data_IF_960427045533
#
_entry.id   IF_960427045533
#
_cell.length_a   1.000
_cell.length_b   1.000
_cell.length_c   1.000
_cell.angle_alpha   90.00
_cell.angle_beta   90.00
_cell.angle_gamma   90.00
#
_symmetry.space_group_name_H-M   'P 1'
#
loop_
_entity.id
_entity.type
_entity.pdbx_description
1 polymer ?
#
# COMPACT_ATOMS: atom_id res chain seq x y z
N UNK A 1 -2.10 -1.68 -4.81
CA UNK A 1 -1.19 -2.18 -4.13
C UNK A 1 -2.10 -2.35 -2.39
N UNK A 2 -2.70 -1.40 -2.00
CA UNK A 2 -3.43 -1.48 -0.47
C UNK A 2 -3.82 -2.54 -0.57
N UNK A 3 -4.96 -3.23 -1.19
CA UNK A 3 -5.78 -4.55 -1.06
C UNK A 3 -4.60 -5.59 -1.40
N UNK A 4 -3.51 -5.95 -2.08
CA UNK A 4 -2.49 -6.78 -1.67
C UNK A 4 -1.44 -6.89 -0.70
N UNK A 5 -1.56 -5.65 0.38
CA UNK A 5 -0.68 -5.63 0.67
C UNK A 5 -1.20 -5.44 2.50
N UNK A 6 -2.20 -4.68 2.92
CA UNK A 6 -2.51 -4.96 4.28
C UNK A 6 -4.51 -5.58 4.30
N UNK A 7 -4.93 -6.16 3.17
CA UNK A 7 -5.71 -6.95 3.58
C UNK A 7 -5.82 -8.21 4.09
N UNK A 8 -4.77 -9.10 3.90
CA UNK A 8 -4.59 -10.49 3.87
C UNK A 8 -4.53 -10.06 5.69
N UNK A 9 -4.18 -9.34 6.58
CA UNK A 9 -4.39 -8.85 8.25
C UNK A 9 -5.69 -8.46 8.17
N UNK A 10 -5.62 -7.30 7.63
CA UNK A 10 -7.03 -6.45 8.26
C UNK A 10 -8.00 -5.69 6.93
N UNK A 11 -9.12 -5.01 6.97
CA UNK A 11 -9.69 -4.10 5.76
C UNK A 11 -9.74 -3.23 6.58
N UNK A 12 -9.54 -2.00 5.22
CA UNK A 12 -10.21 -0.28 5.78
C UNK A 12 -10.55 -0.04 4.51
N UNK A 13 -11.48 1.39 4.67
CA UNK A 13 -12.35 1.51 3.38
C UNK A 13 -11.41 2.25 2.64
N UNK A 14 -11.12 2.18 1.54
CA UNK A 14 -10.16 2.51 0.31
C UNK A 14 -10.81 3.70 -0.08
N UNK A 15 -12.07 4.20 0.17
CA UNK A 15 -12.30 5.48 -0.79
C UNK A 15 -12.66 6.53 0.39
N UNK A 16 -12.23 6.31 1.40
CA UNK A 16 -11.78 7.14 2.92
C UNK A 16 -10.31 6.90 3.44
N UNK A 17 -9.46 6.56 2.36
CA UNK A 17 -8.00 6.28 2.64
C UNK A 17 -7.43 7.61 1.22
N UNK A 18 -6.29 8.31 2.35
CA UNK A 18 -5.61 9.00 1.53
C UNK A 18 -3.97 8.33 1.64
N UNK A 19 -3.74 8.58 0.27
CA UNK A 19 -2.43 8.49 0.18
C UNK A 19 -1.21 9.48 0.10
N UNK A 20 -0.34 9.21 0.68
CA UNK A 20 1.01 10.47 1.42
C UNK A 20 1.75 9.54 0.57
N UNK A 21 3.09 10.54 0.55
CA UNK A 21 4.56 10.16 -0.78
C UNK A 21 5.69 11.19 0.59
N UNK A 22 6.72 10.87 0.94
CA UNK A 22 8.09 11.62 0.93
C UNK A 22 8.99 10.49 0.29
N UNK A 23 8.94 11.00 -0.55
CA UNK A 23 10.52 10.38 -1.56
C UNK A 23 11.95 11.24 -1.75
N UNK A 24 13.13 10.45 -1.66
CA UNK A 24 14.46 11.02 -1.91
C UNK A 24 15.68 10.36 -1.33
N UNK A 25 16.57 10.69 -1.98
CA UNK A 25 18.13 10.29 -0.94
C UNK A 25 17.81 9.71 0.32
N UNK A 26 18.51 9.05 0.74
CA UNK A 26 18.38 8.64 2.28
C UNK A 26 18.81 9.98 3.21
N UNK A 27 18.68 10.95 3.55
CA UNK A 27 19.54 11.82 4.74
C UNK A 27 18.48 11.90 5.54
N UNK A 28 18.42 10.78 6.68
CA UNK A 28 17.37 10.93 7.77
C UNK A 28 16.56 11.92 7.93
N UNK A 29 17.72 13.16 8.69
CA UNK A 29 17.50 14.43 9.45
C UNK A 29 17.41 15.32 7.94
N UNK A 30 18.13 15.39 7.31
CA UNK A 30 18.01 16.38 6.57
C UNK A 30 16.73 16.64 5.42
N UNK A 31 17.06 15.10 4.92
CA UNK A 31 15.37 15.69 4.08
C UNK A 31 14.07 15.12 5.30
N UNK A 32 14.22 15.58 6.59
CA UNK A 32 13.08 15.52 7.94
C UNK A 32 12.01 14.25 7.67
N UNK A 33 12.98 13.10 7.49
CA UNK A 33 11.83 11.53 7.75
C UNK A 33 11.44 11.92 9.03
N UNK A 34 12.20 11.81 10.11
CA UNK A 34 12.02 12.24 11.43
C UNK A 34 11.04 12.78 11.74
N UNK A 35 10.89 13.72 10.92
CA UNK A 35 9.66 15.12 11.23
C UNK A 35 8.22 14.58 10.53
N UNK A 36 8.29 13.87 9.43
CA UNK A 36 7.54 13.11 8.91
C UNK A 36 7.03 12.14 9.78
N UNK A 37 7.64 11.17 10.32
CA UNK A 37 7.10 10.17 11.05
C UNK A 37 6.79 10.76 12.51
N UNK A 38 6.85 11.94 13.21
CA UNK A 38 6.64 12.42 14.39
C UNK A 38 5.55 13.58 13.89
N UNK A 39 4.95 13.59 13.37
CA UNK A 39 4.08 14.32 12.37
C UNK A 39 3.20 13.08 12.05
N UNK A 40 3.07 12.11 11.69
CA UNK A 40 2.33 10.93 11.41
C UNK A 40 2.15 10.70 12.79
N UNK A 41 2.55 10.21 13.70
CA UNK A 41 2.15 9.54 14.81
C UNK A 41 1.13 10.39 15.89
N UNK A 42 1.23 11.95 15.34
CA UNK A 42 0.39 12.50 15.78
C UNK A 42 -0.45 12.77 15.08
N UNK A 43 -1.09 12.64 14.23
CA UNK A 43 -2.03 12.60 12.86
C UNK A 43 -3.11 11.35 13.07
N UNK A 44 -2.25 10.45 13.96
CA UNK A 44 -2.51 8.74 14.11
C UNK A 44 -2.98 8.67 15.24
N UNK A 45 -2.84 9.62 16.50
CA UNK A 45 -3.66 9.92 17.61
C UNK A 45 -4.54 10.70 17.52
N UNK A 46 -4.83 11.58 16.74
CA UNK A 46 -5.69 12.65 16.82
C UNK A 46 -6.50 12.03 15.66
N UNK A 47 -6.68 11.20 14.67
CA UNK A 47 -7.47 10.49 14.07
C UNK A 47 -8.08 8.96 15.11
N UNK A 48 -7.32 8.69 15.55
CA UNK A 48 -8.40 7.79 16.73
C UNK A 48 -9.02 8.58 18.03
N UNK A 49 -8.46 9.81 18.30
CA UNK A 49 -9.27 10.39 19.61
C UNK A 49 -10.42 11.34 18.79
N UNK A 50 -10.68 11.51 16.87
CA UNK A 50 -11.47 12.10 16.61
C UNK A 50 -12.97 11.01 16.21
N UNK A 51 -12.13 10.00 16.53
CA UNK A 51 -13.18 8.59 16.07
C UNK A 51 -13.45 8.42 14.50
N UNK A 52 -12.34 9.08 13.64
CA UNK A 52 -12.13 9.10 12.15
C UNK A 52 -12.47 8.07 11.34
N UNK A 53 -13.15 7.67 10.63
CA UNK A 53 -12.94 6.73 9.61
C UNK A 53 -12.06 6.54 8.48
N UNK A 54 -11.56 7.73 8.82
CA UNK A 54 -10.17 8.06 7.64
C UNK A 54 -9.38 7.32 8.10
N UNK A 55 -8.30 6.53 6.35
CA UNK A 55 -6.87 6.19 7.22
C UNK A 55 -6.62 6.58 5.98
N UNK A 56 -5.09 7.05 7.14
CA UNK A 56 -3.93 7.49 5.85
C UNK A 56 -3.39 6.19 5.22
N UNK A 57 -2.41 6.34 4.11
CA UNK A 57 -1.32 5.24 3.82
C UNK A 57 -0.39 6.32 3.56
N UNK A 58 1.28 6.15 4.29
CA UNK A 58 2.59 6.50 4.08
C UNK A 58 3.38 6.33 3.35
N UNK A 59 3.72 6.25 2.09
CA UNK A 59 4.98 6.17 1.57
C UNK A 59 6.18 6.56 1.77
N UNK A 60 7.05 5.88 2.54
CA UNK A 60 8.50 6.56 2.51
C UNK A 60 9.30 5.65 1.36
N UNK A 61 9.67 6.43 0.28
CA UNK A 61 10.60 6.11 -0.78
C UNK A 61 11.79 6.73 -0.83
N UNK A 62 12.73 5.61 -0.51
CA UNK A 62 14.41 6.18 -0.34
C UNK A 62 15.20 4.84 -0.68
N UNK A 63 16.58 5.02 -1.11
CA UNK A 63 17.44 3.84 -1.33
C UNK A 63 18.30 3.37 -0.30
N UNK A 64 18.13 2.10 0.14
CA UNK A 64 19.04 2.13 1.27
C UNK A 64 19.47 0.33 0.83
N UNK A 65 20.74 -0.12 1.13
CA UNK A 65 21.09 -0.99 0.67
C UNK A 65 19.97 -2.43 1.39
N UNK A 66 19.54 -3.29 0.52
CA UNK A 66 18.43 -4.39 0.78
C UNK A 66 19.81 -5.60 0.18
N UNK A 67 19.10 -6.82 0.64
CA UNK A 67 19.19 -7.98 0.69
C UNK A 67 18.44 -8.71 -0.51
N UNK A 68 17.10 -8.83 -0.25
CA UNK A 68 15.99 -9.28 -1.07
C UNK A 68 14.96 -8.26 -0.70
N UNK A 69 14.15 -8.80 -1.70
CA UNK A 69 12.48 -7.99 -1.29
C UNK A 69 11.60 -8.93 -0.18
N UNK A 70 10.71 -8.44 0.53
CA UNK A 70 11.23 -9.47 2.08
C UNK A 70 10.11 -10.70 1.37
N UNK A 71 9.71 -11.81 2.17
CA UNK A 71 9.12 -12.76 1.83
C UNK A 71 7.56 -12.90 1.72
N UNK A 72 7.80 -11.82 2.72
CA UNK A 72 5.84 -12.22 2.70
C UNK A 72 5.61 -10.93 2.33
N UNK A 73 6.05 -9.74 1.74
CA UNK A 73 5.72 -8.55 0.58
C UNK A 73 5.42 -9.59 -0.84
N UNK A 74 6.02 -10.51 -0.97
CA UNK A 74 5.90 -11.13 -2.45
C UNK A 74 5.12 -12.20 -2.02
N UNK A 75 4.66 -12.75 -1.59
CA UNK A 75 3.47 -13.77 -0.91
C UNK A 75 2.46 -12.80 -1.08
N UNK A 76 2.07 -11.90 -0.46
CA UNK A 76 1.22 -11.05 -0.82
C UNK A 76 0.50 -10.66 -1.69
N UNK A 77 1.36 -10.35 -2.82
CA UNK A 77 1.27 -10.00 -4.09
C UNK A 77 0.95 -11.31 -5.00
N UNK A 78 1.80 -12.36 -4.85
CA UNK A 78 1.50 -13.65 -5.52
C UNK A 78 -0.46 -13.95 -5.24
N UNK A 79 -0.39 -14.18 -3.77
CA UNK A 79 -1.63 -14.28 -3.31
C UNK A 79 -3.19 -13.38 -4.22
N UNK A 80 -2.84 -12.12 -3.74
CA UNK A 80 -3.43 -11.09 -4.30
C UNK A 80 -3.74 -11.37 -6.27
N UNK A 81 -2.94 -12.00 -6.85
CA UNK A 81 -2.99 -12.52 -8.14
C UNK A 81 -3.22 -13.55 -8.45
N UNK A 82 -3.47 -14.62 -7.62
CA UNK A 82 -4.31 -15.78 -7.70
C UNK A 82 -5.80 -15.29 -7.20
N UNK A 83 -6.27 -14.39 -5.90
CA UNK A 83 -7.74 -13.73 -5.93
C UNK A 83 -8.26 -13.15 -7.37
N UNK A 84 -7.71 -12.25 -7.85
CA UNK A 84 -7.68 -11.56 -8.89
C UNK A 84 -8.19 -12.52 -10.44
N UNK A 85 -7.10 -13.70 -10.50
CA UNK A 85 -7.30 -14.54 -11.83
C UNK A 85 -8.54 -15.46 -10.86
N UNK A 86 -8.82 -15.79 -10.17
CA UNK A 86 -10.37 -16.57 -9.40
C UNK A 86 -11.24 -15.55 -9.89
N UNK A 87 -11.23 -14.12 -9.80
CA UNK A 87 -12.19 -13.50 -9.75
C UNK A 87 -12.60 -13.43 -11.47
N UNK A 88 -11.53 -13.34 -12.59
CA UNK A 88 -11.88 -13.19 -13.73
C UNK A 88 -12.56 -14.56 -14.08
N UNK A 89 -12.11 -15.46 -13.94
CA UNK A 89 -12.73 -17.36 -14.20
C UNK A 89 -14.15 -17.48 -14.13
N UNK A 90 -14.20 -16.99 -12.49
CA UNK A 90 -15.86 -16.49 -12.18
C UNK A 90 -16.32 -15.62 -12.93
N UNK A 91 -16.16 -14.53 -13.67
CA UNK A 91 -16.77 -13.48 -14.18
C UNK A 91 -16.98 -14.09 -15.48
N UNK A 92 -16.05 -14.88 -16.49
CA UNK A 92 -16.30 -15.70 -17.79
C UNK A 92 -17.34 -16.93 -17.38
N UNK A 93 -17.03 -17.51 -16.56
CA UNK A 93 -18.24 -18.63 -15.94
C UNK A 93 -19.91 -17.69 -16.03
N UNK A 94 -20.04 -16.98 -15.26
CA UNK A 94 -21.33 -16.47 -14.83
C UNK A 94 -21.72 -15.79 -16.06
N UNK A 95 -21.05 -15.20 -17.02
CA UNK A 95 -20.84 -14.32 -18.23
C UNK A 95 -21.29 -15.63 -19.31
N UNK A 96 -21.11 -16.82 -19.06
CA UNK A 96 -21.53 -17.82 -20.39
C UNK A 96 -22.83 -18.43 -19.92
N UNK A 97 -23.03 -18.70 -18.85
CA UNK A 97 -23.82 -19.43 -18.30
C UNK A 97 -24.75 -18.61 -18.07
N UNK A 98 -25.10 -16.85 -17.97
CA UNK A 98 -26.26 -16.10 -18.10
C UNK A 98 -26.35 -16.08 -19.60
N UNK A 99 -25.70 -15.97 -20.43
CA UNK A 99 -26.12 -16.07 -22.05
C UNK A 99 -26.61 -17.33 -22.54
N UNK A 100 -26.55 -18.31 -21.87
CA UNK A 100 -26.66 -19.66 -22.48
C UNK A 100 -28.65 -19.71 -21.78
N UNK A 101 -28.36 -19.08 -20.62
CA UNK A 101 -29.97 -19.29 -19.85
C UNK A 101 -30.71 -18.68 -20.89
N UNK A 102 -30.38 -17.16 -20.85
CA UNK A 102 -31.44 -15.69 -21.60
C UNK A 102 -31.54 -16.19 -22.81
N UNK A 103 -30.54 -16.64 -23.76
CA UNK A 103 -30.67 -17.41 -25.16
C UNK A 103 -31.77 -18.77 -25.04
N UNK A 104 -31.54 -19.48 -24.14
CA UNK A 104 -32.80 -20.61 -23.97
C UNK A 104 -34.38 -19.48 -23.66
N UNK A 105 -34.37 -18.60 -23.36
CA UNK A 105 -35.71 -18.07 -22.87
C UNK A 105 -35.95 -17.93 -21.78
N UNK A 106 -34.77 -18.64 -20.90
CA UNK A 106 -34.96 -18.88 -19.28
C UNK A 106 -34.29 -17.29 -18.67
N UNK A 107 -34.88 -17.14 -17.34
CA UNK A 107 -33.96 -16.12 -16.06
C UNK A 107 -33.14 -17.02 -15.77
N UNK A 108 -31.95 -16.88 -15.19
CA UNK A 108 -31.06 -17.54 -14.89
C UNK A 108 -30.91 -17.88 -13.54
N UNK A 109 -30.83 -19.00 -12.29
CA UNK A 109 -30.52 -18.30 -11.04
C UNK A 109 -28.85 -18.25 -11.00
N UNK A 110 -28.74 -16.84 -10.49
CA UNK A 110 -27.35 -16.43 -10.21
C UNK A 110 -26.28 -17.88 -9.30
N UNK A 111 -26.89 -18.43 -8.43
CA UNK A 111 -26.55 -19.39 -7.49
C UNK A 111 -25.65 -20.59 -8.70
N UNK A 112 -26.24 -20.61 -9.13
CA UNK A 112 -26.40 -22.56 -10.50
C UNK A 112 -25.34 -21.52 -11.12
N UNK A 113 -24.76 -20.65 -11.78
CA UNK A 113 -23.65 -20.31 -12.46
C UNK A 113 -22.21 -20.63 -12.61
N UNK A 114 -22.02 -20.62 -10.86
CA UNK A 114 -20.94 -21.15 -10.72
C UNK A 114 -20.40 -22.49 -10.01
N UNK A 115 -19.87 -22.86 -10.77
CA UNK A 115 -19.55 -24.55 -10.65
C UNK A 115 -19.48 -25.18 -9.24
N UNK A 116 -18.97 -26.34 -8.77
CA UNK A 116 -18.66 -26.35 -7.38
C UNK A 116 -16.87 -26.64 -7.20
N UNK A 117 -16.23 -26.96 -8.56
CA UNK A 117 -15.02 -27.09 -8.38
C UNK A 117 -14.73 -25.49 -8.25
N UNK A 118 -15.36 -24.49 -8.57
CA UNK A 118 -14.91 -23.14 -8.96
C UNK A 118 -15.09 -22.60 -7.43
N UNK A 119 -16.61 -22.91 -6.88
CA UNK A 119 -15.94 -22.40 -5.53
C UNK A 119 -15.84 -22.89 -4.66
N UNK A 120 -14.70 -24.25 -4.38
CA UNK A 120 -14.21 -24.87 -3.72
C UNK A 120 -12.39 -24.08 -3.79
N UNK A 121 -12.40 -23.89 -5.15
CA UNK A 121 -10.91 -23.07 -5.27
C UNK A 121 -11.05 -21.60 -4.42
N UNK A 122 -12.69 -21.11 -4.99
CA UNK A 122 -13.01 -19.40 -3.79
C UNK A 122 -12.22 -19.71 -2.38
N UNK A 123 -12.96 -20.86 -1.78
CA UNK A 123 -12.89 -21.29 -0.29
C UNK A 123 -11.36 -21.41 -0.15
N UNK A 124 -10.81 -22.51 -1.03
CA UNK A 124 -9.56 -22.13 -0.58
C UNK A 124 -8.30 -20.97 -0.51
N UNK A 125 -8.92 -19.93 -1.47
CA UNK A 125 -7.60 -19.15 -1.91
C UNK A 125 -8.32 -18.12 -0.80
N UNK A 126 -9.74 -17.82 0.01
CA UNK A 126 -10.06 -16.92 0.76
C UNK A 126 -9.44 -17.48 2.00
N UNK A 127 -9.37 -18.90 2.40
CA UNK A 127 -8.62 -19.51 3.85
C UNK A 127 -6.94 -19.11 3.58
N UNK A 128 -6.42 -19.53 2.65
CA UNK A 128 -5.35 -19.50 2.51
C UNK A 128 -4.55 -17.60 2.45
N UNK A 129 -5.80 -17.08 1.92
CA UNK A 129 -5.40 -14.88 1.83
C UNK A 129 -5.01 -14.46 3.49
N UNK A 130 -6.04 -15.25 4.54
CA UNK A 130 -6.45 -14.34 5.43
C UNK A 130 -5.11 -14.72 6.47
N UNK A 131 -4.29 -13.81 6.96
CA UNK A 131 -2.98 -13.82 8.31
C UNK A 131 -3.46 -13.28 9.64
N UNK A 132 -3.00 -13.98 10.46
CA UNK A 132 -3.09 -12.84 11.57
C UNK A 132 -1.77 -12.39 12.50
N UNK A 133 -0.92 -12.02 11.00
CA UNK A 133 0.05 -11.16 11.71
C UNK A 133 -0.14 -9.63 10.84
N UNK A 134 0.70 -8.52 11.27
CA UNK A 134 0.59 -7.57 10.98
C UNK A 134 1.58 -7.35 9.47
N UNK A 135 0.82 -6.40 8.60
CA UNK A 135 1.11 -5.79 7.38
C UNK A 135 2.59 -5.78 7.23
N UNK A 136 3.56 -6.00 6.96
CA UNK A 136 4.94 -5.39 7.05
C UNK A 136 5.25 -4.01 6.86
N UNK A 137 5.90 -3.10 7.59
CA UNK A 137 6.32 -2.16 7.63
C UNK A 137 7.37 -1.58 6.40
N UNK A 138 8.28 -2.51 6.23
CA UNK A 138 9.39 -2.60 5.07
C UNK A 138 9.10 -3.45 4.42
N UNK A 139 9.31 -2.83 2.69
CA UNK A 139 8.92 -4.17 1.30
C UNK A 139 9.93 -4.93 1.60
N UNK A 140 11.42 -4.87 2.08
CA UNK A 140 12.68 -5.78 1.89
C UNK A 140 13.08 -6.05 2.99
N UNK A 141 14.40 -6.84 2.83
CA UNK A 141 15.09 -7.05 4.04
C UNK A 141 16.25 -6.30 4.11
N UNK A 142 16.31 -5.71 4.83
CA UNK A 142 18.09 -4.28 5.00
C UNK A 142 18.54 -5.28 5.27
N UNK A 143 20.01 -4.41 5.03
CA UNK A 143 21.17 -5.05 5.40
C UNK A 143 21.75 -5.21 6.67
N UNK A 144 21.26 -3.60 7.42
CA UNK A 144 21.15 -3.20 8.44
C UNK A 144 20.05 -2.62 9.26
N UNK A 145 19.02 -3.67 9.31
CA UNK A 145 17.47 -3.80 10.15
C UNK A 145 17.85 -3.01 11.14
N UNK A 146 18.65 -3.57 12.35
CA UNK A 146 19.04 -2.95 13.21
C UNK A 146 18.99 -1.87 13.48
N UNK A 147 19.89 -1.08 12.54
CA UNK A 147 20.18 0.02 12.92
C UNK A 147 20.22 1.02 12.15
N UNK A 148 19.04 0.53 11.87
CA UNK A 148 17.49 1.79 10.48
C UNK A 148 17.04 2.49 11.19
N UNK A 149 17.63 4.00 11.23
CA UNK A 149 16.59 4.95 12.02
C UNK A 149 15.20 5.44 11.87
N UNK A 150 15.07 4.59 10.39
CA UNK A 150 13.32 4.99 10.22
C UNK A 150 12.44 4.42 10.98
N UNK A 151 13.32 2.44 10.93
CA UNK A 151 12.61 1.67 11.95
C UNK A 151 12.75 1.78 13.32
N UNK A 152 13.74 2.01 13.56
CA UNK A 152 13.58 2.60 15.26
C UNK A 152 13.05 3.60 15.08
N UNK A 153 12.63 4.77 14.77
CA UNK A 153 11.82 5.46 15.01
C UNK A 153 10.03 5.14 15.09
N UNK A 154 9.94 4.21 14.10
CA UNK A 154 8.65 3.46 13.78
C UNK A 154 8.43 3.03 15.30
N UNK A 155 9.25 2.01 15.44
CA UNK A 155 9.18 1.47 16.91
C UNK A 155 8.61 2.40 17.91
N UNK A 156 9.70 3.18 17.83
CA UNK A 156 9.49 3.98 19.24
C UNK A 156 8.29 4.95 18.97
N UNK A 157 7.60 4.95 18.03
CA UNK A 157 6.34 6.04 18.12
C UNK A 157 5.04 4.59 18.06
N UNK A 158 5.45 3.64 18.13
CA UNK A 158 4.27 2.54 17.75
C UNK A 158 3.63 2.57 16.94
N UNK A 159 4.10 3.18 15.57
CA UNK A 159 3.51 2.71 14.34
C UNK A 159 4.06 1.65 13.86
N UNK A 160 2.96 0.70 14.05
CA UNK A 160 3.40 -0.54 13.66
C UNK A 160 2.44 -1.68 12.69
N UNK A 161 2.61 -0.98 11.80
CA UNK A 161 0.67 -0.91 11.65
C UNK A 161 -0.48 -1.69 11.74
N UNK A 162 -0.97 -1.24 13.45
CA UNK A 162 -1.71 -2.14 14.11
C UNK A 162 -3.41 -1.67 13.29
N UNK A 163 -4.10 -2.84 13.72
CA UNK A 163 -5.69 -3.05 12.79
C UNK A 163 -6.29 -1.29 13.25
N UNK A 164 -6.36 -0.98 14.50
CA UNK A 164 -6.47 0.04 15.18
C UNK A 164 -5.83 1.63 14.72
N UNK A 165 -4.92 1.65 13.77
CA UNK A 165 -3.70 2.58 13.60
C UNK A 165 -4.59 3.39 12.44
N UNK A 166 -4.85 4.41 12.14
CA UNK A 166 -5.00 5.45 11.09
C UNK A 166 -4.41 5.50 10.41
N UNK A 167 -3.24 5.60 10.74
CA UNK A 167 -1.79 5.84 9.57
C UNK A 167 -1.28 4.98 9.85
N UNK A 168 -0.87 4.26 8.53
CA UNK A 168 -0.54 3.11 8.04
C UNK A 168 1.18 3.28 6.93
N UNK A 169 2.12 2.94 7.48
CA UNK A 169 3.64 2.94 6.70
C UNK A 169 3.79 1.92 6.05
N UNK A 170 4.29 2.23 4.90
CA UNK A 170 5.21 1.57 4.02
C UNK A 170 6.66 2.23 3.37
N UNK A 171 7.23 1.53 4.25
CA UNK A 171 8.78 1.86 4.00
C UNK A 171 9.70 0.95 2.84
N UNK A 172 9.63 1.72 1.66
CA UNK A 172 10.12 1.10 0.34
C UNK A 172 11.88 1.26 0.00
N UNK A 173 12.48 0.52 0.26
CA UNK A 173 13.94 1.35 0.32
C UNK A 173 14.38 1.03 -0.99
N UNK A 174 14.06 1.26 -2.27
CA UNK A 174 14.49 1.16 -3.49
C UNK A 174 13.62 2.29 -4.52
N UNK A 175 14.34 2.26 -5.54
CA UNK A 175 13.72 2.90 -6.63
C UNK A 175 12.07 2.54 -7.13
N UNK A 176 11.24 2.99 -7.36
CA UNK A 176 9.98 2.98 -7.84
C UNK A 176 10.11 2.41 -9.59
N UNK A 177 9.55 1.37 -9.92
CA UNK A 177 9.63 1.45 -11.50
C UNK A 177 8.59 0.28 -11.78
N UNK A 178 8.30 -0.05 -13.15
CA UNK A 178 7.44 -1.11 -13.94
C UNK A 178 8.15 -2.18 -13.46
N UNK A 179 9.30 -2.66 -12.89
CA UNK A 179 9.37 -4.08 -13.09
C UNK A 179 9.95 -4.27 -11.54
N UNK A 180 9.14 -3.34 -10.54
CA UNK A 180 9.21 -3.82 -9.48
C UNK A 180 8.09 -4.83 -9.21
N UNK A 181 8.54 -5.89 -8.61
CA UNK A 181 7.51 -7.16 -8.46
C UNK A 181 6.40 -6.66 -7.73
N UNK A 182 6.67 -5.80 -6.29
CA UNK A 182 5.35 -5.25 -5.39
C UNK A 182 4.71 -4.10 -6.23
N UNK A 183 5.31 -2.84 -6.42
CA UNK A 183 4.30 -1.72 -7.04
C UNK A 183 4.19 -1.96 -8.57
N UNK A 184 4.77 -2.33 -9.41
CA UNK A 184 4.85 -2.79 -10.75
C UNK A 184 4.30 -1.51 -11.05
N UNK A 185 4.78 -0.43 -11.45
CA UNK A 185 4.36 0.85 -11.81
C UNK A 185 5.07 2.25 -11.94
N UNK A 186 5.26 2.76 -12.88
CA UNK A 186 6.64 3.93 -12.78
C UNK A 186 6.15 5.15 -11.48
N UNK A 187 7.49 5.21 -11.10
CA UNK A 187 7.60 6.79 -10.18
C UNK A 187 6.13 7.78 -10.24
N UNK A 188 5.97 8.29 -11.36
CA UNK A 188 5.36 9.11 -11.43
C UNK A 188 3.40 8.77 -11.68
N UNK A 189 3.49 7.39 -11.91
CA UNK A 189 1.92 7.02 -11.91
C UNK A 189 1.92 6.46 -10.24
N UNK A 190 2.77 6.26 -9.56
CA UNK A 190 2.84 6.15 -7.68
C UNK A 190 2.30 7.92 -7.58
N UNK A 191 3.01 8.70 -7.39
CA UNK A 191 2.58 9.98 -7.54
C UNK A 191 1.70 10.76 -7.49
N UNK A 192 0.89 10.27 -9.09
CA UNK A 192 -0.52 10.67 -9.70
C UNK A 192 -1.35 10.14 -8.50
N UNK A 193 -1.42 8.68 -7.95
CA UNK A 193 -2.09 8.01 -6.89
C UNK A 193 -1.72 8.46 -6.17
N UNK A 194 -1.13 9.56 -5.37
CA UNK A 194 -1.04 10.36 -4.39
C UNK A 194 -1.97 11.43 -3.84
N UNK A 195 -2.14 12.16 -2.78
CA UNK A 195 -3.20 13.05 -2.16
C UNK A 195 -2.50 14.24 -2.07
N UNK A 196 -0.94 13.63 -1.64
CA UNK A 196 0.05 14.88 -0.55
C UNK A 196 1.24 14.33 -0.63
N UNK A 197 2.49 15.31 -1.21
CA UNK A 197 3.75 14.89 -0.78
C UNK A 197 4.08 15.94 0.14
N UNK A 198 4.77 15.13 1.01
CA UNK A 198 5.25 15.43 2.08
C UNK A 198 6.65 15.07 2.30
N UNK A 199 7.04 17.08 2.29
CA UNK A 199 9.00 17.18 1.92
C UNK A 199 9.76 17.96 2.84
N UNK A 200 9.72 17.86 4.29
CA UNK A 200 10.08 18.63 5.55
C UNK A 200 11.52 18.58 5.52
N UNK A 201 12.32 18.86 4.35
CA UNK A 201 13.73 18.64 4.51
C UNK A 201 14.35 20.07 5.03
N UNK A 202 15.33 20.16 5.96
CA UNK A 202 16.08 21.15 6.78
C UNK A 202 16.39 22.00 5.63
N UNK A 203 17.49 21.05 4.44
CA UNK A 203 18.34 22.13 2.99
C UNK A 203 18.03 21.01 2.22
N UNK A 204 17.12 21.85 1.45
CA UNK A 204 16.48 21.10 -0.09
C UNK A 204 16.91 23.10 -1.15
N UNK A 205 17.78 23.34 -1.45
CA UNK A 205 18.21 24.01 -2.50
C UNK A 205 17.16 24.37 -4.05
N UNK A 206 16.65 23.26 -4.23
CA UNK A 206 16.06 23.11 -5.67
C UNK A 206 14.77 22.41 -5.31
N UNK A 207 15.24 21.48 -4.27
CA UNK A 207 13.65 20.99 -4.49
C UNK A 207 12.39 20.03 -5.19
N UNK A 208 13.81 19.29 -6.07
CA UNK A 208 12.94 18.45 -7.03
C UNK A 208 11.70 17.73 -7.16
N UNK A 209 11.54 16.81 -5.98
CA UNK A 209 10.37 15.98 -5.28
C UNK A 209 9.27 16.69 -4.94
N UNK A 210 9.03 17.66 -4.07
CA UNK A 210 7.94 18.81 -4.15
C UNK A 210 7.63 19.04 -6.28
N UNK A 211 8.38 19.62 -6.68
CA UNK A 211 8.26 20.20 -7.80
C UNK A 211 7.48 19.28 -8.77
N UNK A 212 8.00 17.82 -8.95
CA UNK A 212 7.66 16.45 -9.59
C UNK A 212 6.32 16.15 -8.92
N UNK A 213 5.63 16.14 -7.26
CA UNK A 213 4.41 16.44 -7.33
C UNK A 213 3.51 17.69 -7.66
N UNK A 214 3.97 18.66 -7.92
CA UNK A 214 3.29 19.67 -8.46
C UNK A 214 2.72 19.70 -9.73
N UNK A 215 3.96 18.99 -10.38
CA UNK A 215 4.21 19.10 -11.99
C UNK A 215 2.84 17.74 -12.57
N UNK A 216 2.92 16.81 -11.53
CA UNK A 216 1.89 15.64 -11.75
C UNK A 216 0.32 16.17 -10.79
N UNK A 217 0.39 17.45 -10.39
CA UNK A 217 -1.30 17.99 -9.85
C UNK A 217 -0.95 17.25 -9.06
N UNK A 218 -0.11 17.02 -8.05
CA UNK A 218 -0.14 16.66 -6.42
C UNK A 218 -0.16 17.94 -5.34
N UNK A 219 -0.64 17.91 -4.25
CA UNK A 219 0.01 19.43 -3.78
C UNK A 219 1.26 18.58 -2.81
N UNK A 220 1.96 19.51 -2.34
CA UNK A 220 3.01 18.95 -1.93
C UNK A 220 3.42 20.36 -0.31
N UNK A 221 3.76 19.63 0.36
CA UNK A 221 3.93 20.64 1.90
C UNK A 221 5.89 20.27 2.33
N UNK A 222 5.82 21.51 2.18
CA UNK A 222 7.83 21.40 1.65
C UNK A 222 7.77 22.38 3.27
N UNK A 223 9.17 22.36 3.43
CA UNK A 223 9.97 23.39 4.61
C UNK A 223 10.16 25.05 3.99
N UNK A 224 10.37 26.00 4.34
CA UNK A 224 10.80 27.69 3.35
C UNK A 224 12.35 27.34 4.38
N UNK A 225 12.94 26.87 3.79
CA UNK A 225 14.20 26.27 4.23
C UNK A 225 15.00 26.53 2.85
N UNK A 226 14.67 26.29 1.96
CA UNK A 226 15.49 26.55 0.90
C UNK A 226 16.26 27.48 0.63
#
# INVERSE_FOLDING_TARGET
FSRGYFFPSYEFDLDQTLYMVNSGRFEYRNKGMDLSLDALARLNERLKRTCSTRTVVFFLITRRPVRSMSVGSLQYRSMYQELQSIAKEVGAEVERGMTGELAAGRIPDLNSLVTEPTRLRMKRAIHAWKRDWLPPIVTHDLVDDQDDPVLEKLRELNLINLEEDRVKVVYHPQFVDSTNPLLGMEYEDLIRGCHLGVFPSAYEPWGYTPLECLAMGVPAVTSNLA
#
